data_IF_044051437354
#
_entry.id   IF_044051437354
#
_cell.length_a   1.000
_cell.length_b   1.000
_cell.length_c   1.000
_cell.angle_alpha   90.00
_cell.angle_beta   90.00
_cell.angle_gamma   90.00
#
_symmetry.space_group_name_H-M   'P 1'
#
loop_
_entity.id
_entity.type
_entity.pdbx_description
1 polymer ?
#
# COMPACT_ATOMS: atom_id res chain seq x y z
N UNK A 1 23.24 -0.95 -22.72
CA UNK A 1 23.64 0.76 -22.75
C UNK A 1 23.08 0.99 -20.69
N UNK A 2 24.14 1.44 -20.11
CA UNK A 2 23.76 1.45 -19.03
C UNK A 2 22.98 2.64 -18.25
N UNK A 3 21.74 2.41 -17.19
CA UNK A 3 20.78 3.46 -17.05
C UNK A 3 21.05 4.20 -15.77
N UNK A 4 21.43 5.25 -15.68
CA UNK A 4 21.77 5.97 -14.56
C UNK A 4 20.59 5.95 -13.70
N UNK A 5 19.04 6.54 -14.18
CA UNK A 5 18.12 6.62 -13.48
C UNK A 5 17.72 4.54 -12.45
N UNK A 6 18.31 3.77 -13.21
CA UNK A 6 18.31 2.88 -12.41
C UNK A 6 18.97 1.91 -11.35
N UNK A 7 20.46 2.52 -11.68
CA UNK A 7 21.30 2.82 -10.30
C UNK A 7 20.13 3.71 -9.19
N UNK A 8 19.93 4.76 -9.17
CA UNK A 8 19.59 5.64 -8.07
C UNK A 8 18.07 4.40 -7.69
N UNK A 9 17.46 4.21 -9.18
CA UNK A 9 16.59 3.29 -7.76
C UNK A 9 16.92 1.80 -7.32
N UNK A 10 17.50 0.68 -7.44
CA UNK A 10 18.45 0.09 -7.28
C UNK A 10 18.79 0.56 -5.67
N UNK A 11 19.71 1.51 -5.45
CA UNK A 11 20.42 2.57 -4.31
C UNK A 11 19.39 2.67 -3.34
N UNK A 12 18.34 3.20 -4.15
CA UNK A 12 17.26 3.80 -3.10
C UNK A 12 16.34 2.86 -2.18
N UNK A 13 16.00 1.59 -3.32
CA UNK A 13 15.22 0.82 -3.14
C UNK A 13 16.10 -0.14 -1.70
N UNK A 14 17.26 0.08 -1.95
CA UNK A 14 17.77 -0.22 -0.20
C UNK A 14 18.50 0.67 0.85
N UNK A 15 17.52 2.22 0.49
CA UNK A 15 17.88 2.67 1.17
C UNK A 15 18.91 3.32 1.66
N UNK A 16 20.22 3.22 0.93
CA UNK A 16 21.70 3.99 0.42
C UNK A 16 21.51 5.36 0.46
N UNK A 17 22.23 5.90 0.93
CA UNK A 17 22.67 7.67 0.41
C UNK A 17 23.94 6.79 -0.40
N UNK A 18 24.49 7.89 -1.14
CA UNK A 18 25.15 7.96 -2.51
C UNK A 18 26.80 7.84 -1.87
N UNK A 19 26.52 8.09 -0.52
CA UNK A 19 28.07 8.06 0.36
C UNK A 19 28.22 6.76 0.98
N UNK A 20 26.87 5.99 1.41
CA UNK A 20 27.00 4.39 1.79
C UNK A 20 27.47 3.43 0.51
N UNK A 21 26.99 3.58 -0.82
CA UNK A 21 26.74 3.06 -1.55
C UNK A 21 28.52 3.00 -2.29
N UNK A 22 29.20 3.95 -2.43
CA UNK A 22 30.40 4.49 -2.42
C UNK A 22 31.67 3.70 -1.41
N UNK A 23 31.06 3.82 -0.22
CA UNK A 23 32.16 2.78 0.88
C UNK A 23 31.65 1.70 0.54
N UNK A 24 30.45 1.24 0.30
CA UNK A 24 30.51 -0.45 0.17
C UNK A 24 31.29 -1.09 -1.09
N UNK A 25 31.29 -0.01 -2.09
CA UNK A 25 32.15 -0.62 -3.52
C UNK A 25 33.50 0.07 -3.33
N UNK A 26 33.96 0.61 -2.87
CA UNK A 26 35.22 1.15 -1.97
C UNK A 26 35.54 2.25 -3.47
N UNK A 27 34.56 2.78 -4.09
CA UNK A 27 34.09 4.20 -5.21
C UNK A 27 34.57 5.45 -4.05
N UNK A 28 34.47 6.52 -4.65
CA UNK A 28 34.18 7.64 -4.02
C UNK A 28 32.49 8.04 -4.56
N UNK A 29 32.52 8.97 -3.47
CA UNK A 29 30.94 9.85 -3.31
C UNK A 29 30.45 9.95 -5.12
N UNK A 30 31.36 10.87 -5.24
CA UNK A 30 31.63 11.78 -6.54
C UNK A 30 31.12 10.72 -8.18
N UNK A 31 31.98 9.35 -8.02
CA UNK A 31 32.11 8.60 -8.75
C UNK A 31 30.36 7.79 -8.87
N UNK A 32 29.80 7.59 -8.04
CA UNK A 32 28.12 7.13 -7.69
C UNK A 32 27.73 8.36 -8.07
N UNK A 33 27.65 9.53 -7.98
CA UNK A 33 27.10 10.60 -8.65
C UNK A 33 27.18 11.18 -10.27
N UNK A 34 28.07 10.46 -10.40
CA UNK A 34 28.65 10.69 -11.93
C UNK A 34 27.75 9.56 -12.82
N UNK A 35 28.09 8.49 -12.32
CA UNK A 35 27.41 6.91 -12.68
C UNK A 35 25.82 7.32 -12.79
N UNK A 36 24.87 8.23 -11.60
CA UNK A 36 23.39 8.46 -11.52
C UNK A 36 22.99 9.72 -12.18
N UNK A 37 24.41 9.72 -13.14
CA UNK A 37 23.83 11.55 -13.62
C UNK A 37 23.23 11.01 -15.10
N UNK A 38 22.12 11.50 -15.43
CA UNK A 38 21.72 11.80 -16.94
C UNK A 38 22.69 12.90 -17.66
N UNK A 39 23.34 13.78 -17.38
CA UNK A 39 23.67 14.58 -18.16
C UNK A 39 25.49 14.13 -18.01
N UNK A 40 26.21 13.65 -17.28
CA UNK A 40 27.42 13.51 -17.01
C UNK A 40 28.16 12.16 -18.43
N UNK A 41 26.90 11.23 -18.31
CA UNK A 41 26.83 9.68 -19.11
C UNK A 41 28.16 8.71 -18.46
N UNK A 42 28.52 8.79 -17.54
CA UNK A 42 29.79 8.17 -17.12
C UNK A 42 28.90 6.77 -16.67
N UNK A 43 29.79 5.90 -17.45
CA UNK A 43 29.46 4.63 -17.14
C UNK A 43 30.61 3.81 -16.51
N UNK A 44 29.65 2.80 -15.48
CA UNK A 44 31.08 2.04 -14.83
C UNK A 44 31.39 0.87 -16.08
N UNK A 45 32.46 0.55 -15.21
CA UNK A 45 33.63 -0.85 -15.82
C UNK A 45 32.43 -1.71 -15.45
N UNK A 46 32.98 -2.92 -16.63
CA UNK A 46 32.27 -3.99 -16.14
C UNK A 46 32.22 -4.85 -14.58
N UNK A 47 33.60 -4.66 -14.46
CA UNK A 47 33.64 -5.11 -13.12
C UNK A 47 32.98 -3.87 -12.03
N UNK A 48 33.06 -3.12 -12.49
CA UNK A 48 32.18 -2.06 -11.55
C UNK A 48 30.56 -2.39 -11.18
N UNK A 49 30.17 -2.85 -12.48
CA UNK A 49 28.67 -3.05 -12.79
C UNK A 49 28.23 -4.38 -12.11
N UNK A 50 29.29 -5.49 -11.58
CA UNK A 50 28.88 -7.05 -11.27
C UNK A 50 29.26 -6.54 -9.84
N UNK A 51 29.98 -5.41 -9.62
CA UNK A 51 29.89 -5.39 -7.72
C UNK A 51 29.02 -4.57 -7.62
N UNK A 52 28.36 -3.51 -8.24
CA UNK A 52 26.92 -2.44 -8.24
C UNK A 52 26.09 -3.74 -7.77
N UNK A 53 25.82 -4.77 -8.91
CA UNK A 53 24.42 -5.66 -8.84
C UNK A 53 24.38 -6.37 -7.96
N UNK A 54 26.12 -6.91 -7.28
CA UNK A 54 26.00 -7.88 -6.15
C UNK A 54 25.47 -7.00 -5.03
N UNK A 55 26.68 -6.14 -4.71
CA UNK A 55 25.78 -5.02 -3.31
C UNK A 55 24.59 -4.88 -3.30
N UNK A 56 24.18 -4.44 -5.04
CA UNK A 56 22.69 -4.20 -4.39
C UNK A 56 21.31 -5.25 -4.32
N UNK A 57 22.02 -6.18 -4.86
CA UNK A 57 21.00 -7.38 -4.87
C UNK A 57 19.79 -7.42 -6.35
N UNK A 58 20.34 -6.70 -7.05
CA UNK A 58 19.99 -7.01 -8.40
C UNK A 58 20.67 -7.37 -9.74
N UNK A 59 19.60 -8.17 -10.59
CA UNK A 59 20.43 -8.66 -11.22
C UNK A 59 21.22 -7.52 -12.61
N UNK A 60 22.29 -7.43 -13.25
CA UNK A 60 23.06 -7.13 -13.75
C UNK A 60 22.15 -6.20 -14.77
N UNK A 61 21.38 -7.04 -15.63
CA UNK A 61 19.92 -6.54 -16.68
C UNK A 61 19.43 -5.64 -16.27
N UNK A 62 18.94 -5.48 -14.95
CA UNK A 62 18.39 -4.41 -14.14
C UNK A 62 18.98 -2.74 -14.42
N UNK A 63 19.84 -3.10 -14.79
CA UNK A 63 20.50 -1.86 -14.75
C UNK A 63 20.79 -1.53 -16.28
N UNK A 64 20.31 -2.12 -17.62
CA UNK A 64 20.39 -1.79 -18.85
C UNK A 64 19.01 -1.53 -19.24
N UNK A 65 17.82 -1.07 -18.36
CA UNK A 65 16.63 -1.57 -18.60
C UNK A 65 15.69 -0.07 -19.06
N UNK A 66 14.78 0.26 -19.38
CA UNK A 66 14.07 1.79 -20.21
C UNK A 66 14.28 2.49 -18.65
N UNK A 67 15.00 3.63 -18.65
CA UNK A 67 14.70 4.70 -17.94
C UNK A 67 13.92 4.62 -16.87
N UNK A 68 13.50 5.23 -15.68
CA UNK A 68 12.35 5.57 -14.52
C UNK A 68 12.30 6.70 -14.46
N UNK A 69 11.21 6.93 -14.80
CA UNK A 69 10.66 8.65 -14.14
C UNK A 69 10.29 8.45 -12.81
N UNK A 70 10.91 9.27 -11.81
CA UNK A 70 10.53 9.03 -10.69
C UNK A 70 9.40 9.79 -10.46
N UNK A 71 8.79 8.86 -9.24
CA UNK A 71 7.20 9.80 -9.08
C UNK A 71 6.91 11.41 -8.73
N UNK A 72 6.62 11.75 -9.37
CA UNK A 72 6.21 13.16 -8.93
C UNK A 72 5.34 13.37 -7.45
N UNK A 73 6.51 13.59 -6.79
CA UNK A 73 5.70 13.90 -5.04
C UNK A 73 4.38 14.79 -5.05
N UNK A 74 3.91 15.84 -6.12
CA UNK A 74 3.09 16.82 -5.67
C UNK A 74 1.56 15.42 -6.12
N UNK A 75 2.12 14.11 -6.77
CA UNK A 75 0.94 13.34 -7.41
C UNK A 75 0.35 12.51 -6.33
N UNK A 76 0.95 12.51 -5.12
CA UNK A 76 1.02 11.01 -4.07
C UNK A 76 0.40 11.91 -2.69
N UNK A 77 -0.31 10.87 -2.24
CA UNK A 77 -0.68 11.41 -0.59
C UNK A 77 0.98 11.61 0.74
N UNK A 78 1.58 12.82 0.31
CA UNK A 78 2.83 12.47 0.98
C UNK A 78 3.12 12.60 2.79
N UNK A 79 2.17 12.97 3.34
CA UNK A 79 2.31 12.99 5.07
C UNK A 79 3.10 12.05 5.58
N UNK A 80 2.71 10.62 5.02
CA UNK A 80 4.08 9.67 5.93
C UNK A 80 4.86 9.95 5.17
N UNK A 81 5.22 10.18 4.51
CA UNK A 81 6.62 10.64 3.57
C UNK A 81 7.16 11.27 3.77
N UNK A 82 6.93 12.34 4.35
CA UNK A 82 7.58 13.36 5.04
C UNK A 82 8.26 13.60 6.41
N UNK A 83 7.17 12.79 6.97
CA UNK A 83 7.89 12.86 8.35
C UNK A 83 8.77 11.60 8.25
N UNK A 84 9.33 10.56 7.77
CA UNK A 84 10.38 9.56 7.30
C UNK A 84 11.72 10.35 7.10
N UNK A 85 12.85 9.44 7.57
CA UNK A 85 14.21 10.03 6.92
C UNK A 85 14.09 9.56 5.81
N UNK A 86 14.49 10.57 4.69
CA UNK A 86 14.92 10.18 3.72
C UNK A 86 15.44 9.11 2.98
N UNK A 87 15.72 8.28 3.64
CA UNK A 87 16.42 6.91 3.20
C UNK A 87 15.23 5.80 3.09
N UNK A 88 14.18 6.14 3.85
CA UNK A 88 13.17 5.79 4.45
C UNK A 88 12.09 5.58 3.25
N UNK A 89 11.75 7.06 3.28
CA UNK A 89 10.82 7.61 2.19
C UNK A 89 11.81 7.32 0.56
N UNK A 90 12.74 7.52 0.37
CA UNK A 90 13.33 6.90 -1.31
C UNK A 90 13.08 5.57 -1.14
N UNK A 91 13.28 4.86 -0.43
CA UNK A 91 12.64 3.33 -0.43
C UNK A 91 11.56 2.93 -0.96
N UNK A 92 10.50 3.38 -0.27
CA UNK A 92 9.49 3.58 -0.54
C UNK A 92 8.45 3.69 -1.73
N UNK A 93 9.45 5.32 -2.18
CA UNK A 93 9.22 5.04 -2.93
C UNK A 93 9.79 4.53 -4.54
N UNK A 94 10.85 4.11 -4.43
CA UNK A 94 11.53 2.96 -4.89
C UNK A 94 10.74 1.71 -5.02
N UNK A 95 9.69 1.12 -4.05
CA UNK A 95 9.24 0.06 -4.15
C UNK A 95 8.05 0.61 -5.31
N UNK A 96 7.22 1.76 -4.82
CA UNK A 96 6.04 2.31 -5.58
C UNK A 96 6.71 2.12 -6.82
N UNK A 97 8.01 2.38 -7.82
CA UNK A 97 8.23 2.58 -9.07
C UNK A 97 8.42 0.80 -9.40
N UNK A 98 9.07 0.10 -8.54
CA UNK A 98 8.95 -1.41 -8.89
C UNK A 98 7.54 -2.21 -9.23
N UNK A 99 6.58 -1.46 -8.26
CA UNK A 99 4.81 -2.02 -8.22
C UNK A 99 4.25 -1.68 -9.31
N UNK A 100 4.79 -0.17 -10.08
CA UNK A 100 4.28 0.00 -10.97
C UNK A 100 4.85 -0.62 -12.32
N UNK A 101 5.60 -1.25 -12.56
CA UNK A 101 6.46 -1.48 -13.65
C UNK A 101 6.04 -3.04 -13.41
N UNK A 102 5.69 -4.05 -12.60
CA UNK A 102 5.09 -4.64 -12.40
C UNK A 102 3.26 -5.01 -13.04
N UNK A 103 2.54 -3.78 -12.61
CA UNK A 103 1.30 -4.17 -12.91
C UNK A 103 1.38 -3.45 -13.99
N UNK A 104 2.31 -3.05 -15.04
CA UNK A 104 1.88 -2.53 -16.01
C UNK A 104 2.88 -3.48 -17.23
N UNK A 105 3.26 -4.50 -16.88
CA UNK A 105 3.82 -6.21 -17.38
C UNK A 105 2.68 -6.74 -16.96
N UNK A 106 1.47 -6.58 -15.83
CA UNK A 106 0.15 -7.32 -15.64
C UNK A 106 -0.62 -6.78 -16.34
N UNK A 107 -0.59 -5.77 -16.80
CA UNK A 107 -2.04 -5.35 -18.04
C UNK A 107 -1.38 -5.34 -19.36
N UNK A 108 -0.51 -5.71 -19.69
CA UNK A 108 0.04 -6.13 -21.01
C UNK A 108 0.11 -7.92 -21.28
N UNK A 109 -0.58 -8.59 -20.23
CA UNK A 109 -1.06 -9.80 -20.23
C UNK A 109 -2.58 -10.28 -19.85
N UNK A 110 -3.17 -9.16 -19.05
CA UNK A 110 -4.35 -9.77 -18.47
C UNK A 110 -5.65 -8.18 -18.18
N UNK A 111 -6.36 -8.35 -18.88
CA UNK A 111 -7.50 -7.60 -18.58
C UNK A 111 -7.51 -6.90 -16.92
N UNK A 112 -7.70 -6.25 -16.35
CA UNK A 112 -7.95 -5.68 -15.03
C UNK A 112 -8.69 -4.43 -15.14
N UNK A 113 -10.10 -4.79 -13.99
CA UNK A 113 -10.72 -3.97 -13.87
C UNK A 113 -10.38 -2.60 -14.16
N UNK A 114 -11.21 -1.51 -14.48
CA UNK A 114 -10.96 -0.05 -14.78
C UNK A 114 -11.73 0.51 -13.67
N UNK A 115 -10.72 1.18 -12.98
CA UNK A 115 -11.28 2.28 -12.17
C UNK A 115 -12.79 3.11 -11.91
N UNK A 116 -13.37 2.93 -11.15
CA UNK A 116 -14.73 3.70 -11.48
C UNK A 116 -14.78 4.80 -10.10
N UNK A 117 -13.67 5.31 -9.72
CA UNK A 117 -13.78 6.36 -8.73
C UNK A 117 -14.41 7.34 -8.85
N UNK A 118 -15.67 8.29 -8.49
CA UNK A 118 -15.65 9.66 -8.42
C UNK A 118 -15.19 10.77 -7.81
N UNK A 119 -14.78 11.74 -7.80
CA UNK A 119 -14.37 13.16 -7.52
C UNK A 119 -15.31 13.62 -6.54
N UNK A 120 -15.10 13.72 -5.56
CA UNK A 120 -15.66 13.89 -4.13
C UNK A 120 -15.16 14.86 -3.48
N UNK A 121 -14.10 16.09 -3.94
CA UNK A 121 -13.32 17.45 -3.53
C UNK A 121 -13.82 18.11 -2.98
N UNK A 122 -15.39 18.30 -3.35
CA UNK A 122 -16.59 19.72 -2.61
C UNK A 122 -17.25 18.60 -1.56
N UNK A 123 -17.52 17.25 -1.45
CA UNK A 123 -18.18 16.83 0.25
C UNK A 123 -17.42 16.99 1.27
N UNK A 124 -18.38 16.78 2.13
CA UNK A 124 -17.52 16.58 3.59
C UNK A 124 -17.22 15.26 3.57
N UNK A 125 -16.04 14.96 4.28
CA UNK A 125 -15.51 13.28 4.51
C UNK A 125 -16.79 12.48 4.87
N UNK A 126 -17.65 12.99 5.59
CA UNK A 126 -18.88 12.17 5.87
C UNK A 126 -19.79 11.59 4.62
N UNK A 127 -19.91 12.90 4.23
CA UNK A 127 -21.10 12.69 3.15
C UNK A 127 -20.53 12.01 1.71
N UNK A 128 -18.88 12.08 1.53
CA UNK A 128 -18.42 11.35 0.51
C UNK A 128 -18.18 9.66 0.76
N UNK A 129 -18.08 9.46 2.23
CA UNK A 129 -17.97 8.81 2.57
C UNK A 129 -19.16 8.06 2.41
N UNK A 130 -20.67 8.28 2.70
CA UNK A 130 -21.76 7.88 2.76
C UNK A 130 -22.17 7.78 1.19
N UNK A 131 -21.66 8.83 0.28
CA UNK A 131 -22.20 8.69 -1.04
C UNK A 131 -21.53 7.52 -2.05
N UNK A 132 -19.92 7.63 -1.37
CA UNK A 132 -19.69 6.12 -2.20
C UNK A 132 -19.79 4.89 -1.97
N UNK A 133 -20.44 4.74 -0.46
CA UNK A 133 -21.02 3.53 -0.15
C UNK A 133 -22.43 3.63 -0.90
N UNK A 134 -23.05 4.12 -1.08
CA UNK A 134 -24.11 4.58 -1.79
C UNK A 134 -23.98 4.29 -3.15
N UNK A 135 -22.70 4.67 -3.82
CA UNK A 135 -22.89 4.31 -5.14
C UNK A 135 -21.64 3.14 -5.66
N UNK A 136 -21.26 2.44 -4.45
CA UNK A 136 -20.86 0.70 -4.60
C UNK A 136 -21.59 -0.37 -3.82
N UNK A 137 -22.93 0.19 -3.93
CA UNK A 137 -24.03 -0.52 -3.23
C UNK A 137 -23.57 -1.56 -1.74
N UNK A 138 -22.87 -0.85 -1.09
CA UNK A 138 -22.43 -1.07 0.23
C UNK A 138 -23.48 -1.06 1.28
N UNK A 139 -24.11 -0.39 1.50
CA UNK A 139 -25.40 0.14 2.50
C UNK A 139 -24.77 0.37 3.68
N UNK A 140 -25.34 0.08 4.64
CA UNK A 140 -24.57 0.22 5.86
C UNK A 140 -23.80 -0.97 6.99
N UNK A 141 -23.94 -1.88 6.19
CA UNK A 141 -23.41 -3.05 6.08
C UNK A 141 -22.11 -3.46 6.32
N UNK A 142 -20.58 -3.93 7.61
CA UNK A 142 -19.48 -3.62 7.38
C UNK A 142 -18.67 -4.49 5.82
N UNK A 143 -17.82 -3.59 5.39
CA UNK A 143 -17.26 -3.86 4.20
C UNK A 143 -16.35 -5.44 4.57
N UNK A 144 -16.98 -6.38 3.64
CA UNK A 144 -16.26 -8.19 4.27
C UNK A 144 -15.11 -7.94 4.02
N UNK A 145 -14.14 -7.54 2.50
CA UNK A 145 -12.77 -7.27 3.16
C UNK A 145 -12.41 -5.95 1.85
N UNK A 146 -11.88 -5.10 2.50
CA UNK A 146 -11.39 -3.98 2.09
C UNK A 146 -10.49 -3.46 0.57
N UNK A 147 -9.49 -4.86 0.72
CA UNK A 147 -8.81 -4.75 -0.67
C UNK A 147 -9.29 -5.65 -1.90
N UNK A 148 -10.07 -6.36 -1.77
CA UNK A 148 -11.00 -7.13 -2.79
C UNK A 148 -11.76 -6.14 -3.46
N UNK A 149 -12.44 -5.13 -2.39
CA UNK A 149 -13.40 -4.15 -2.91
C UNK A 149 -12.90 -2.75 -3.53
N UNK A 150 -11.73 -2.58 -3.06
CA UNK A 150 -10.86 -1.63 -3.90
C UNK A 150 -10.27 -2.11 -5.41
N UNK A 151 -10.11 -3.47 -5.09
CA UNK A 151 -9.40 -4.21 -6.72
C UNK A 151 -10.82 -3.66 -7.57
N UNK A 152 -11.63 -4.32 -6.99
CA UNK A 152 -12.96 -4.78 -7.73
C UNK A 152 -13.64 -3.26 -8.72
N UNK A 153 -12.92 -2.45 -7.79
CA UNK A 153 -13.11 -0.82 -8.00
C UNK A 153 -12.08 -0.20 -9.38
N UNK A 154 -11.24 -1.17 -9.60
CA UNK A 154 -9.55 -0.57 -10.01
C UNK A 154 -8.95 0.12 -9.94
N UNK A 155 -8.58 -0.04 -8.21
CA UNK A 155 -7.67 0.30 -7.33
C UNK A 155 -6.45 -0.85 -7.41
N UNK A 156 -5.52 -0.15 -7.83
CA UNK A 156 -4.08 -1.10 -7.73
C UNK A 156 -3.44 -1.17 -6.51
N UNK A 157 -3.60 -2.57 -6.13
CA UNK A 157 -3.24 -2.40 -4.02
C UNK A 157 -1.67 -3.47 -4.43
N UNK A 158 -0.98 -3.02 -3.89
CA UNK A 158 0.84 -3.58 -3.39
C UNK A 158 1.05 -3.15 -2.12
N UNK A 159 2.22 -3.58 -1.70
CA UNK A 159 2.59 -3.86 -0.18
C UNK A 159 4.26 -3.08 -0.41
N UNK A 160 4.63 -2.34 0.79
CA UNK A 160 5.61 -1.87 1.11
C UNK A 160 6.35 -2.66 1.71
N UNK A 161 7.19 -3.80 1.48
CA UNK A 161 7.98 -4.99 2.01
C UNK A 161 8.74 -4.29 2.54
N UNK A 162 9.27 -3.87 3.51
CA UNK A 162 10.18 -2.85 4.00
C UNK A 162 10.22 -3.50 5.92
N UNK A 163 11.52 -3.65 6.24
CA UNK A 163 11.62 -3.50 7.36
C UNK A 163 11.28 -2.51 8.56
N UNK A 164 10.91 -1.37 8.15
CA UNK A 164 10.30 -0.67 8.50
C UNK A 164 9.13 -0.07 9.11
N UNK A 165 8.94 -0.51 10.41
CA UNK A 165 7.72 -0.39 10.99
C UNK A 165 6.42 0.97 10.91
N UNK A 166 7.52 1.61 10.75
CA UNK A 166 6.86 3.44 10.63
C UNK A 166 6.71 4.18 9.36
N UNK A 167 6.53 3.38 8.19
CA UNK A 167 6.46 3.65 7.07
C UNK A 167 4.84 3.34 6.94
N UNK A 168 4.20 4.50 7.10
CA UNK A 168 2.54 4.23 6.42
C UNK A 168 2.23 4.13 5.13
N UNK A 169 1.33 3.51 5.10
CA UNK A 169 0.48 3.49 3.85
C UNK A 169 0.52 4.78 2.28
N UNK A 170 0.63 4.80 1.11
CA UNK A 170 0.09 6.17 0.67
C UNK A 170 -0.48 5.76 -0.50
N UNK A 171 -0.98 6.17 -1.54
CA UNK A 171 -1.39 6.58 -2.84
C UNK A 171 -1.03 7.37 -3.59
N UNK A 172 -1.27 7.04 -4.38
CA UNK A 172 -0.66 7.83 -6.20
C UNK A 172 -1.74 7.24 -7.33
N UNK A 173 -1.60 8.63 -8.44
CA UNK A 173 -2.22 7.80 -9.00
C UNK A 173 -0.79 8.24 -10.54
N UNK A 174 -1.41 6.94 -11.13
CA UNK A 174 0.30 7.03 -11.98
C UNK A 174 -0.84 6.88 -13.79
N UNK A 175 -0.44 7.36 -14.49
CA UNK A 175 -0.90 7.47 -15.95
C UNK A 175 -2.73 7.24 -15.91
N UNK A 176 -3.68 8.20 -15.08
CA UNK A 176 -5.26 8.08 -14.42
C UNK A 176 -4.95 6.54 -13.86
N UNK A 177 -4.79 5.72 -13.42
CA UNK A 177 -4.83 5.22 -12.52
C UNK A 177 -4.15 5.08 -11.01
N UNK A 178 -5.38 4.40 -10.45
CA UNK A 178 -4.85 4.93 -8.52
C UNK A 178 -4.46 3.46 -8.05
N UNK A 179 -3.28 3.88 -7.46
CA UNK A 179 -2.40 3.04 -6.70
C UNK A 179 -2.43 3.42 -5.20
N UNK A 180 -2.58 2.12 -4.26
CA UNK A 180 -2.45 2.20 -3.20
C UNK A 180 -1.47 1.38 -2.64
N UNK A 181 0.05 1.79 -1.50
CA UNK A 181 0.76 0.70 -1.04
C UNK A 181 0.41 1.03 0.14
N UNK A 182 0.26 -0.48 0.85
CA UNK A 182 0.12 -0.48 2.28
C UNK A 182 0.93 -1.60 2.63
N UNK A 183 1.65 -1.20 4.06
CA UNK A 183 2.43 -1.71 5.12
C UNK A 183 1.90 -2.57 5.68
N UNK A 184 2.63 -3.88 5.17
CA UNK A 184 2.48 -5.19 5.11
C UNK A 184 2.72 -5.65 6.85
N UNK A 185 3.25 -5.12 8.03
CA UNK A 185 3.93 -4.83 9.41
C UNK A 185 3.37 -4.77 10.45
N UNK A 186 1.83 -3.88 9.92
CA UNK A 186 1.12 -3.23 10.99
C UNK A 186 0.01 -4.76 10.97
N UNK A 187 -1.16 -4.49 11.91
CA UNK A 187 -2.44 -5.33 12.32
C UNK A 187 -3.29 -5.40 11.27
N UNK A 188 -3.73 -6.45 11.25
CA UNK A 188 -4.94 -6.34 9.98
C UNK A 188 -6.18 -5.21 9.87
N UNK A 189 -6.34 -5.23 10.90
CA UNK A 189 -7.23 -4.10 11.45
C UNK A 189 -6.63 -2.56 10.86
N UNK A 190 -5.40 -2.53 11.55
CA UNK A 190 -5.13 -1.51 10.98
C UNK A 190 -4.66 -0.99 9.53
N UNK A 191 -3.93 -2.35 8.83
CA UNK A 191 -3.91 -1.95 7.05
C UNK A 191 -5.26 -1.87 6.62
N UNK A 192 -6.59 -2.53 7.18
CA UNK A 192 -7.92 -2.04 6.26
C UNK A 192 -8.15 -0.49 6.97
N UNK A 193 -7.90 -0.21 8.08
CA UNK A 193 -8.06 1.22 8.23
C UNK A 193 -7.25 2.27 7.05
N UNK A 194 -5.89 1.98 6.81
CA UNK A 194 -4.69 2.96 6.46
C UNK A 194 -5.49 2.30 4.78
N UNK A 195 -6.03 1.57 4.33
CA UNK A 195 -6.70 1.40 3.00
C UNK A 195 -7.98 2.10 2.94
N UNK A 196 -8.75 1.81 3.70
CA UNK A 196 -9.48 3.47 3.43
C UNK A 196 -9.44 4.47 3.78
N UNK A 197 -8.38 5.07 4.78
CA UNK A 197 -7.83 6.43 4.47
C UNK A 197 -7.14 6.60 3.08
N UNK A 198 -6.53 5.78 2.54
CA UNK A 198 -5.55 5.78 1.30
C UNK A 198 -6.97 6.16 0.17
N UNK A 199 -7.95 5.49 0.59
CA UNK A 199 -9.14 5.60 -0.30
C UNK A 199 -9.42 7.31 -0.36
N UNK A 200 -9.69 7.74 1.08
CA UNK A 200 -10.09 8.95 1.08
C UNK A 200 -9.35 10.00 0.72
N UNK A 201 -8.13 10.05 0.53
CA UNK A 201 -6.83 10.71 -0.37
C UNK A 201 -7.40 10.97 -1.62
N UNK A 202 -7.64 9.36 -3.03
CA UNK A 202 -7.80 9.69 -3.93
C UNK A 202 -9.27 10.43 -4.31
N UNK A 203 -10.29 10.03 -3.31
CA UNK A 203 -11.18 10.64 -3.56
C UNK A 203 -11.90 11.93 -3.14
N UNK A 204 -11.31 12.61 -2.12
CA UNK A 204 -11.20 13.83 -1.32
C UNK A 204 -9.91 15.14 -1.81
N UNK A 205 -8.73 14.13 -2.47
CA UNK A 205 -7.90 15.37 -2.54
C UNK A 205 -6.87 14.77 -3.82
N UNK A 206 -7.66 15.39 -5.18
CA UNK A 206 -7.05 15.22 -6.21
C UNK A 206 -5.83 15.49 -6.32
N UNK A 207 -4.78 14.76 -6.54
CA UNK A 207 -3.19 14.89 -6.78
C UNK A 207 -2.92 16.72 -7.61
N UNK A 208 -2.16 17.61 -7.27
CA UNK A 208 -1.47 18.21 -7.20
C UNK A 208 -1.76 19.71 -6.88
N UNK A 209 -2.62 19.48 -5.78
CA UNK A 209 -2.40 20.62 -4.63
C UNK A 209 -1.30 20.08 -3.24
N UNK A 210 -0.85 20.88 -3.41
CA UNK A 210 0.32 21.04 -2.43
C UNK A 210 -0.32 21.62 -1.16
N UNK A 211 -0.88 20.91 -0.33
CA UNK A 211 -1.54 20.92 0.55
C UNK A 211 -0.70 19.87 1.33
N UNK A 212 0.21 20.47 2.12
CA UNK A 212 1.18 19.55 3.52
C UNK A 212 0.05 19.98 4.92
N UNK A 213 -1.33 19.73 4.62
CA UNK A 213 -2.32 19.81 5.23
C UNK A 213 -2.43 19.16 6.44
N UNK A 214 -2.60 19.50 7.85
CA UNK A 214 -3.18 18.56 8.67
C UNK A 214 -4.59 18.47 8.65
N UNK A 215 -4.87 19.45 8.03
CA UNK A 215 -6.45 19.39 7.47
C UNK A 215 -7.10 17.87 6.93
N UNK A 216 -5.99 18.12 5.16
CA UNK A 216 -6.41 16.93 4.98
C UNK A 216 -6.27 15.35 5.02
N UNK A 217 -5.59 14.94 6.01
CA UNK A 217 -5.14 14.04 6.89
C UNK A 217 -6.31 13.67 7.82
N UNK A 218 -6.48 14.90 8.11
CA UNK A 218 -7.99 14.64 9.00
C UNK A 218 -9.46 14.13 8.32
N UNK A 219 -9.34 14.83 7.26
CA UNK A 219 -10.05 14.31 6.20
C UNK A 219 -10.44 13.32 6.26
N UNK A 220 -9.12 12.72 5.59
CA UNK A 220 -8.64 11.79 5.20
C UNK A 220 -9.36 10.05 6.34
N UNK A 221 -8.68 10.93 7.68
CA UNK A 221 -8.91 9.83 8.70
C UNK A 221 -10.78 9.74 9.36
N UNK A 222 -11.37 10.89 8.64
CA UNK A 222 -12.83 11.39 9.35
C UNK A 222 -13.83 10.60 8.20
N UNK A 223 -12.85 10.14 6.45
CA UNK A 223 -13.73 9.30 5.50
C UNK A 223 -13.60 8.04 6.20
N UNK A 224 -12.78 7.28 6.27
CA UNK A 224 -12.22 6.27 6.37
C UNK A 224 -12.64 5.43 7.77
N UNK A 225 -13.32 6.96 8.87
CA UNK A 225 -14.02 6.06 9.95
C UNK A 225 -15.39 6.34 9.26
N UNK A 226 -15.85 7.11 9.08
CA UNK A 226 -17.39 7.08 7.94
C UNK A 226 -17.42 6.13 7.39
N UNK A 227 -16.51 5.65 6.61
CA UNK A 227 -16.70 4.64 5.13
C UNK A 227 -16.49 3.41 5.94
N UNK A 228 -15.78 2.77 7.07
CA UNK A 228 -15.76 2.05 7.56
C UNK A 228 -17.08 1.58 8.45
N UNK A 229 -17.07 2.81 9.26
CA UNK A 229 -18.37 2.38 10.34
C UNK A 229 -19.43 3.78 9.90
N UNK A 230 -20.46 3.36 9.40
CA UNK A 230 -21.66 4.14 8.55
C UNK A 230 -22.32 4.49 10.10
N UNK A 231 -22.49 5.84 10.24
CA UNK A 231 -23.22 7.04 11.18
C UNK A 231 -24.45 6.28 11.73
N UNK A 232 -25.64 6.09 10.79
CA UNK A 232 -26.95 5.55 11.28
C UNK A 232 -26.70 4.17 11.77
N UNK A 233 -25.44 2.93 11.63
CA UNK A 233 -25.73 2.02 12.41
C UNK A 233 -24.64 1.84 13.20
N UNK A 234 -23.58 2.61 13.64
CA UNK A 234 -22.81 3.03 14.45
C UNK A 234 -23.67 3.81 15.89
N UNK A 235 -24.76 4.56 15.58
CA UNK A 235 -25.64 4.65 16.53
C UNK A 235 -26.25 3.66 17.20
N UNK A 236 -27.01 2.63 16.55
CA UNK A 236 -27.88 2.19 17.05
C UNK A 236 -27.32 0.72 17.54
N UNK A 237 -25.84 0.41 17.33
CA UNK A 237 -25.38 -0.50 17.99
C UNK A 237 -24.51 -0.19 19.02
N UNK A 238 -24.15 1.73 19.36
CA UNK A 238 -23.20 1.59 20.55
C UNK A 238 -23.98 1.39 21.71
N UNK A 239 -22.92 1.15 22.55
CA UNK A 239 -23.33 -0.09 24.27
C UNK A 239 -23.69 1.52 25.11
N UNK A 240 -24.54 1.30 25.49
CA UNK A 240 -25.07 2.09 26.82
C UNK A 240 -23.97 2.86 27.81
N UNK A 241 -22.90 1.38 27.93
CA UNK A 241 -21.69 1.33 28.64
C UNK A 241 -20.93 1.01 27.51
N UNK A 242 -20.06 2.19 27.69
CA UNK A 242 -18.64 1.89 26.66
C UNK A 242 -17.79 1.40 27.75
N UNK A 243 -17.63 0.14 27.95
CA UNK A 243 -16.37 -0.67 28.60
C UNK A 243 -15.86 -1.34 27.09
N UNK A 244 -14.72 -1.42 27.76
CA UNK A 244 -13.58 -2.15 26.47
C UNK A 244 -14.02 -3.37 26.37
N UNK A 245 -14.45 -4.20 27.37
CA UNK A 245 -15.38 -5.73 27.14
C UNK A 245 -16.49 -5.36 25.74
N UNK A 246 -17.67 -4.14 25.82
CA UNK A 246 -18.27 -3.99 24.88
C UNK A 246 -17.63 -3.90 23.11
N UNK A 247 -16.71 -2.99 23.49
CA UNK A 247 -16.14 -2.51 22.46
C UNK A 247 -15.28 -3.28 21.96
N UNK A 248 -14.36 -4.73 22.28
CA UNK A 248 -14.13 -5.88 21.60
C UNK A 248 -15.03 -6.51 20.83
N UNK A 249 -16.20 -6.52 21.57
CA UNK A 249 -17.46 -7.26 20.46
C UNK A 249 -17.81 -6.90 19.34
N UNK A 250 -18.05 -4.78 19.59
CA UNK A 250 -18.27 -4.56 18.31
C UNK A 250 -17.33 -4.13 17.15
N UNK A 251 -15.67 -4.21 17.59
CA UNK A 251 -15.04 -3.83 16.87
C UNK A 251 -14.87 -5.38 15.70
N UNK A 252 -15.04 -6.19 16.48
CA UNK A 252 -14.98 -7.65 16.11
C UNK A 252 -15.97 -7.64 14.84
N UNK A 253 -17.00 -7.14 14.95
CA UNK A 253 -18.27 -6.76 14.20
C UNK A 253 -17.96 -5.77 12.82
N UNK A 254 -17.18 -5.10 13.01
CA UNK A 254 -17.15 -3.93 12.17
C UNK A 254 -15.47 -4.17 11.30
N UNK A 255 -14.58 -5.29 11.94
CA UNK A 255 -13.71 -5.80 11.78
C UNK A 255 -12.72 -4.15 11.48
N UNK A 256 -12.65 -3.42 12.82
CA UNK A 256 -11.89 -2.53 13.03
C UNK A 256 -10.54 -2.35 14.15
N UNK A 257 -10.10 -1.57 14.33
CA UNK A 257 -9.18 -1.58 15.54
C UNK A 257 -10.31 -0.91 16.71
N UNK A 258 -9.78 -1.09 18.08
CA UNK A 258 -10.49 -0.81 19.27
C UNK A 258 -10.37 0.98 18.94
N UNK A 259 -8.74 1.66 18.58
CA UNK A 259 -8.63 2.89 18.15
C UNK A 259 -9.47 3.22 18.00
N UNK A 260 -9.86 2.79 16.66
CA UNK A 260 -10.41 3.34 15.60
C UNK A 260 -12.27 3.50 16.00
N UNK A 261 -12.53 2.60 16.65
CA UNK A 261 -13.73 2.27 17.33
C UNK A 261 -13.85 3.42 18.23
N UNK A 262 -13.35 3.37 19.11
CA UNK A 262 -12.96 4.60 20.47
C UNK A 262 -13.34 6.06 19.51
N UNK A 263 -12.33 6.38 18.64
CA UNK A 263 -12.43 7.25 17.63
C UNK A 263 -13.53 7.91 17.00
N UNK A 264 -14.57 6.58 16.74
CA UNK A 264 -15.58 6.49 15.73
C UNK A 264 -16.95 6.99 16.79
N UNK A 265 -16.66 6.56 17.66
CA UNK A 265 -17.94 6.68 18.68
C UNK A 265 -17.85 8.50 19.56
N UNK A 266 -16.31 8.63 19.81
CA UNK A 266 -16.36 10.31 19.97
C UNK A 266 -16.39 10.80 19.67
N UNK A 267 -16.47 10.72 17.89
CA UNK A 267 -16.68 11.96 16.78
C UNK A 267 -17.87 11.83 16.68
N UNK A 268 -18.90 11.02 17.32
CA UNK A 268 -20.52 10.65 17.04
C UNK A 268 -20.98 11.02 18.45
N UNK A 269 -20.04 12.07 19.69
CA UNK A 269 -20.71 12.12 20.87
C UNK A 269 -21.49 11.22 21.33
N UNK A 270 -21.20 9.70 21.01
CA UNK A 270 -21.86 8.27 21.31
C UNK A 270 -20.77 7.83 22.99
N UNK A 271 -19.86 8.69 23.07
CA UNK A 271 -19.29 8.58 24.17
C UNK A 271 -18.52 10.50 24.47
N UNK A 272 -18.10 10.20 26.12
CA UNK A 272 -17.78 11.30 26.28
C UNK A 272 -15.72 11.35 26.28
N UNK A 273 -15.19 12.52 26.34
CA UNK A 273 -14.09 12.98 25.98
C UNK A 273 -13.35 11.78 27.05
N UNK A 274 -13.96 12.44 28.76
CA UNK A 274 -13.08 11.59 29.28
C UNK A 274 -13.11 10.07 29.41
N UNK A 275 -14.54 9.63 28.77
CA UNK A 275 -14.34 8.57 28.49
C UNK A 275 -13.52 7.74 27.37
N UNK A 276 -13.45 8.56 26.33
CA UNK A 276 -12.62 8.00 25.04
C UNK A 276 -11.26 8.05 25.60
N UNK A 277 -10.80 9.28 26.46
CA UNK A 277 -9.27 8.95 27.16
C UNK A 277 -9.41 7.67 27.87
N UNK A 278 -9.87 7.53 28.71
CA UNK A 278 -10.15 6.18 29.76
C UNK A 278 -9.52 5.19 29.03
N UNK A 279 -10.88 5.06 27.50
CA UNK A 279 -10.24 3.50 26.89
C UNK A 279 -9.18 3.82 26.46
N UNK A 280 -8.65 4.63 25.99
CA UNK A 280 -7.46 4.73 24.79
C UNK A 280 -6.23 4.40 26.28
N UNK A 281 -6.29 4.50 27.20
CA UNK A 281 -5.13 4.30 28.36
C UNK A 281 -5.35 3.00 28.85
N UNK A 282 -6.55 2.39 28.73
CA UNK A 282 -6.80 0.73 29.12
C UNK A 282 -6.43 0.08 27.73
N UNK A 283 -6.92 0.27 26.73
CA UNK A 283 -6.10 -0.10 25.48
C UNK A 283 -4.81 -0.16 25.20
N UNK A 284 -3.78 1.06 26.00
CA UNK A 284 -2.33 1.04 25.64
C UNK A 284 -1.93 0.29 26.76
N UNK A 285 -2.24 0.47 27.84
CA UNK A 285 -1.68 -0.34 29.54
C UNK A 285 -2.31 -1.99 28.83
N UNK A 286 -2.64 -2.54 28.15
CA UNK A 286 -3.26 -4.01 27.29
C UNK A 286 -2.39 -4.30 26.41
N UNK A 287 -2.21 -3.32 25.96
CA UNK A 287 -0.67 -3.64 24.49
C UNK A 287 -1.79 -4.12 23.33
N UNK A 288 -2.57 -3.43 23.25
CA UNK A 288 -4.16 -3.74 21.87
C UNK A 288 -3.52 -2.77 21.15
N UNK A 289 -2.69 -1.81 21.43
CA UNK A 289 -2.46 -0.62 19.83
C UNK A 289 -0.99 -1.35 19.29
N UNK A 290 -0.68 -2.70 19.75
CA UNK A 290 -0.28 -3.67 18.95
C UNK A 290 -0.81 -5.33 19.03
N UNK A 291 -1.08 -5.31 19.85
CA UNK A 291 -1.75 -6.78 19.50
C UNK A 291 -3.39 -7.02 19.94
N UNK A 292 -4.24 -6.27 18.61
CA UNK A 292 -5.51 -6.37 18.84
C UNK A 292 -6.16 -7.74 19.26
N UNK A 293 -7.03 -7.45 20.21
CA UNK A 293 -7.48 -8.53 21.14
C UNK A 293 -9.07 -8.62 19.67
N UNK A 294 -9.33 -10.55 19.53
CA UNK A 294 -9.93 -10.77 18.59
C UNK A 294 -9.75 -10.10 17.44
N UNK A 295 -8.43 -10.64 17.32
CA UNK A 295 -7.72 -10.00 15.07
C UNK A 295 -7.94 -10.51 14.46
N UNK A 296 -8.72 -9.97 13.35
CA UNK A 296 -9.22 -10.23 12.25
C UNK A 296 -8.35 -11.14 11.46
N UNK A 297 -8.31 -12.05 10.45
CA UNK A 297 -7.52 -12.32 9.15
C UNK A 297 -7.09 -11.50 8.34
N UNK A 298 -5.19 -11.13 7.76
CA UNK A 298 -4.78 -10.31 6.91
C UNK A 298 -5.77 -10.55 5.58
N UNK A 299 -6.03 -9.58 5.10
CA UNK A 299 -7.05 -9.49 3.88
C UNK A 299 -5.19 -9.61 2.87
N UNK A 300 -6.05 -10.15 1.61
CA UNK A 300 -4.70 -10.59 0.47
C UNK A 300 -5.55 -10.18 -0.93
N UNK A 301 -4.78 -10.10 -2.28
CA UNK A 301 -5.28 -9.30 -3.07
C UNK A 301 -5.64 -10.75 -4.10
N UNK A 302 -6.75 -10.27 -3.92
CA UNK A 302 -7.76 -11.31 -5.43
C UNK A 302 -7.13 -11.46 -6.73
N UNK A 303 -6.51 -10.14 -7.15
CA UNK A 303 -6.28 -10.09 -8.10
C UNK A 303 -4.48 -10.41 -8.43
N UNK A 304 -4.11 -10.39 -7.59
CA UNK A 304 -2.44 -10.95 -8.10
C UNK A 304 -2.61 -12.74 -7.81
N UNK A 305 -3.60 -13.24 -6.65
CA UNK A 305 -3.78 -14.44 -6.58
C UNK A 305 -3.89 -15.17 -8.12
N UNK A 306 -5.62 -14.24 -8.52
CA UNK A 306 -5.58 -15.05 -9.91
C UNK A 306 -4.77 -14.59 -10.57
N UNK A 307 -3.78 -13.53 -11.16
CA UNK A 307 -3.05 -13.68 -12.33
C UNK A 307 -1.45 -14.47 -11.94
N UNK A 308 -0.96 -15.18 -10.74
CA UNK A 308 -0.19 -15.98 -10.86
C UNK A 308 -0.63 -17.40 -10.93
N UNK A 309 -1.83 -17.55 -10.18
CA UNK A 309 -2.36 -18.68 -10.20
C UNK A 309 -2.62 -19.15 -11.93
N UNK A 310 -3.07 -18.29 -12.80
CA UNK A 310 -3.29 -18.80 -14.60
C UNK A 310 -1.83 -18.60 -14.84
N UNK A 311 -0.70 -17.60 -14.56
CA UNK A 311 0.36 -17.86 -14.80
C UNK A 311 1.29 -19.32 -14.62
N UNK A 312 0.92 -19.86 -13.83
CA UNK A 312 1.21 -21.27 -13.23
C UNK A 312 0.54 -22.27 -14.21
N UNK A 313 -0.39 -21.96 -14.43
CA UNK A 313 -1.67 -22.93 -15.43
C UNK A 313 -0.93 -22.82 -17.00
N UNK A 314 -0.30 -21.96 -17.07
CA UNK A 314 0.74 -21.41 -18.37
C UNK A 314 2.04 -21.96 -18.24
N UNK A 315 2.00 -22.61 -17.25
CA UNK A 315 3.98 -23.23 -17.04
C UNK A 315 4.64 -21.96 -16.53
N UNK A 316 4.41 -20.97 -16.65
CA UNK A 316 5.18 -19.23 -16.04
C UNK A 316 5.74 -19.25 -14.76
N UNK A 317 6.79 -19.39 -14.35
CA UNK A 317 7.35 -19.37 -12.73
C UNK A 317 7.13 -17.90 -12.36
N UNK A 318 7.49 -17.57 -11.31
CA UNK A 318 7.77 -16.51 -10.37
C UNK A 318 9.41 -16.07 -10.89
N UNK A 319 10.04 -17.14 -10.95
CA UNK A 319 11.40 -16.61 -11.63
C UNK A 319 11.31 -16.43 -13.18
N UNK A 320 10.62 -16.60 -14.07
CA UNK A 320 9.79 -16.09 -15.31
C UNK A 320 9.63 -14.62 -15.58
N UNK A 321 8.77 -14.31 -14.41
CA UNK A 321 8.46 -12.94 -14.33
C UNK A 321 9.59 -12.37 -13.88
N UNK A 322 10.31 -12.56 -12.72
CA UNK A 322 11.10 -11.88 -12.00
C UNK A 322 12.79 -11.74 -13.68
N UNK A 323 12.88 -12.73 -14.13
CA UNK A 323 14.04 -12.14 -15.31
C UNK A 323 13.16 -11.22 -16.32
N UNK A 324 11.79 -11.39 -16.83
CA UNK A 324 11.03 -10.64 -17.63
C UNK A 324 11.17 -9.17 -16.89
N UNK A 325 10.74 -8.97 -15.88
CA UNK A 325 11.18 -7.66 -15.15
C UNK A 325 12.75 -7.14 -14.75
N UNK A 326 13.69 -8.18 -14.87
CA UNK A 326 14.97 -7.73 -14.44
C UNK A 326 14.82 -7.53 -13.48
N UNK A 327 14.29 -8.35 -12.24
CA UNK A 327 14.22 -8.48 -10.74
C UNK A 327 14.98 -9.89 -10.16
N UNK A 328 15.22 -10.07 -8.90
CA UNK A 328 15.18 -10.98 -7.82
C UNK A 328 14.21 -11.58 -7.84
N UNK A 329 13.61 -13.09 -8.17
CA UNK A 329 12.69 -13.83 -6.95
C UNK A 329 12.60 -13.58 -5.93
N UNK A 330 12.82 -12.55 -5.34
CA UNK A 330 13.55 -12.46 -3.89
C UNK A 330 12.39 -10.90 -3.86
N UNK A 331 13.04 -10.39 -4.80
CA UNK A 331 12.38 -9.00 -5.24
C UNK A 331 10.70 -8.52 -5.28
N UNK A 332 10.37 -9.57 -6.36
CA UNK A 332 9.37 -9.42 -6.95
C UNK A 332 8.79 -10.44 -5.64
N UNK A 333 8.60 -10.86 -4.75
CA UNK A 333 7.92 -11.67 -3.86
C UNK A 333 7.96 -10.76 -2.91
N UNK A 334 8.65 -9.72 -2.40
CA UNK A 334 8.79 -8.50 -1.64
C UNK A 334 7.63 -7.36 -2.15
N UNK A 335 7.17 -7.89 -3.51
CA UNK A 335 6.39 -6.78 -4.40
C UNK A 335 4.79 -7.56 -3.84
N UNK A 336 5.06 -8.97 -4.25
CA UNK A 336 3.94 -9.60 -3.75
C UNK A 336 3.38 -10.22 -2.57
N UNK A 337 4.39 -10.13 -1.60
CA UNK A 337 4.29 -10.82 -0.36
C UNK A 337 3.49 -10.28 0.87
N UNK A 338 2.38 -10.68 1.38
CA UNK A 338 1.77 -10.08 2.20
C UNK A 338 0.22 -9.72 1.49
N UNK A 339 0.05 -10.43 -0.28
CA UNK A 339 -0.99 -9.94 -0.92
C UNK A 339 -1.22 -11.60 -1.01
N UNK A 340 -0.61 -12.44 -1.47
CA UNK A 340 -1.03 -13.74 -1.83
C UNK A 340 -0.56 -15.20 -0.62
N UNK A 341 -0.46 -15.97 -0.22
CA UNK A 341 -0.40 -16.73 0.68
C UNK A 341 -0.25 -17.62 -0.56
N UNK A 342 0.62 -17.77 -1.23
CA UNK A 342 1.06 -18.91 -2.16
C UNK A 342 0.82 -20.52 -1.25
N UNK A 343 0.12 -20.89 -0.92
CA UNK A 343 0.21 -21.83 0.04
C UNK A 343 1.04 -22.73 -1.18
N UNK A 344 2.69 -23.11 -0.33
CA UNK A 344 3.32 -24.75 -1.06
C UNK A 344 2.28 -25.73 -0.66
N UNK A 345 1.71 -26.47 -1.16
CA UNK A 345 1.20 -27.71 -0.74
C UNK A 345 0.38 -27.74 -0.03
N UNK A 346 -0.95 -27.97 0.33
CA UNK A 346 -1.98 -28.80 0.30
C UNK A 346 -3.32 -28.74 0.36
N UNK A 347 -3.60 -29.32 -0.48
CA UNK A 347 -5.00 -29.29 -1.11
C UNK A 347 -6.26 -29.19 -0.49
N UNK A 348 -6.90 -27.98 0.01
CA UNK A 348 -8.31 -27.98 0.71
C UNK A 348 -9.32 -27.59 0.02
N UNK A 349 -10.18 -28.00 -0.55
CA UNK A 349 -11.74 -28.00 -2.12
C UNK A 349 -12.09 -26.18 -0.98
N UNK A 350 -12.02 -25.50 -1.95
CA UNK A 350 -12.40 -23.99 -2.23
C UNK A 350 -12.97 -23.95 -3.76
N UNK A 351 -14.37 -23.96 -4.08
CA UNK A 351 -14.19 -23.85 -5.09
C UNK A 351 -14.76 -21.98 -5.73
N UNK A 352 -13.71 -22.57 -6.70
CA UNK A 352 -13.68 -20.89 -7.33
C UNK A 352 -14.83 -20.31 -7.78
N UNK A 353 -15.06 -18.54 -6.98
CA UNK A 353 -15.74 -17.79 -7.53
C UNK A 353 -15.78 -17.04 -9.03
N UNK A 354 -16.66 -17.33 -9.59
CA UNK A 354 -16.58 -16.99 -11.06
C UNK A 354 -16.31 -15.85 -11.13
N UNK A 355 -15.25 -15.13 -11.29
CA UNK A 355 -15.02 -13.55 -12.15
C UNK A 355 -13.63 -13.65 -12.79
N UNK A 356 -14.21 -13.79 -14.40
CA UNK A 356 -13.15 -13.67 -15.41
C UNK A 356 -12.05 -12.63 -15.21
N UNK A 357 -10.94 -12.82 -14.86
CA UNK A 357 -9.96 -12.07 -15.68
C UNK A 357 -9.52 -12.58 -17.03
N UNK A 358 -10.07 -11.94 -18.17
CA UNK A 358 -9.65 -12.25 -19.74
C UNK A 358 -8.05 -12.26 -19.95
N UNK A 359 -7.33 -13.11 -20.44
CA UNK A 359 -5.88 -13.09 -21.09
C UNK A 359 -5.79 -12.16 -22.45
N UNK A 360 -5.48 -11.13 -22.86
CA UNK A 360 -5.27 -10.62 -23.77
C UNK A 360 -4.33 -11.56 -24.87
N UNK A 361 -4.71 -12.02 -25.55
CA UNK A 361 -3.94 -13.15 -26.54
C UNK A 361 -2.92 -12.13 -27.53
#
# INVERSE_FOLDING_TARGET
MFSPSRLTLARQKRGLSKKELAGLLNLTPQSISNFESEIVKEEPSTSTLLNIARVLDFPVNFFSRKRVEPIDLESASFRALTKMPASQRDSSLATGLLAFELNEWIENKFTLPVHTLPDLRNETPESAAILLRQMWNLGERPVSNMIHLLESKGIRIYFIAEDYKNVDAFSVWKNGTPFILLNNLKSAERSRFDAAHELGHLVLHKHGITQKNKEAEKEANNFASAFLMPEATIISQAPALPTLTNLIKLKKYWQVSLAALAYRLNKLNLITEWQYRTLNIEISKKGYNINEPDSITRETSQVLDKVFNNLSLEQISKADVALELGLSVKELQKLILGIAEIQGGNKGNSQPSKANLRIIK
#
